data_IF_792112814117
#
_entry.id   IF_792112814117
#
_cell.length_a   1.000
_cell.length_b   1.000
_cell.length_c   1.000
_cell.angle_alpha   90.00
_cell.angle_beta   90.00
_cell.angle_gamma   90.00
#
_symmetry.space_group_name_H-M   'P 1'
#
loop_
_entity.id
_entity.type
_entity.pdbx_description
1 polymer ?
#
# COMPACT_ATOMS: atom_id res chain seq x y z
N UNK A 1 -6.12 17.25 -13.73
CA UNK A 1 -5.21 18.01 -13.11
C UNK A 1 -4.13 17.46 -12.47
N UNK A 2 -2.79 18.16 -12.66
CA UNK A 2 -2.10 17.56 -11.44
C UNK A 2 -1.66 18.41 -10.65
N UNK A 3 -1.73 18.26 -9.29
CA UNK A 3 -0.63 19.00 -8.24
C UNK A 3 0.49 18.43 -7.23
N UNK A 4 1.35 19.67 -7.49
CA UNK A 4 2.61 19.13 -6.96
C UNK A 4 2.66 19.48 -5.29
N UNK A 5 2.75 18.77 -3.96
CA UNK A 5 2.10 19.18 -2.80
C UNK A 5 3.84 18.86 -1.75
N UNK A 6 3.80 20.08 -1.35
CA UNK A 6 5.60 20.32 -0.97
C UNK A 6 5.30 19.65 0.19
N UNK A 7 6.04 18.68 1.00
CA UNK A 7 5.65 18.34 2.49
C UNK A 7 5.78 19.45 3.73
N UNK A 8 6.11 20.73 3.55
CA UNK A 8 5.96 21.64 4.66
C UNK A 8 4.62 21.71 4.57
N UNK A 9 4.03 21.69 3.21
CA UNK A 9 2.31 22.19 3.42
C UNK A 9 1.42 20.55 4.07
N UNK A 10 1.99 19.86 4.27
CA UNK A 10 1.07 18.78 5.03
C UNK A 10 1.58 18.14 6.57
N UNK A 11 3.14 18.37 6.56
CA UNK A 11 3.80 18.01 7.54
C UNK A 11 3.38 19.14 8.86
N UNK A 12 3.38 18.69 10.11
CA UNK A 12 3.29 19.43 11.63
C UNK A 12 4.20 20.22 11.63
N UNK A 13 4.57 20.99 12.29
CA UNK A 13 6.02 22.21 13.09
C UNK A 13 6.61 20.79 13.68
N UNK A 14 6.10 19.80 14.33
CA UNK A 14 6.90 18.20 15.05
C UNK A 14 7.98 17.95 14.21
N UNK A 15 7.09 18.09 13.29
CA UNK A 15 8.05 16.88 11.89
C UNK A 15 9.12 17.37 11.70
N UNK A 16 10.32 16.35 11.30
CA UNK A 16 11.59 16.33 10.74
C UNK A 16 11.27 17.11 9.39
N UNK A 17 12.19 17.95 8.95
CA UNK A 17 12.50 18.11 7.36
C UNK A 17 13.92 18.41 7.29
N UNK A 18 14.41 17.90 6.02
CA UNK A 18 13.90 17.53 4.96
C UNK A 18 13.60 15.26 5.75
N UNK A 19 12.27 14.91 4.90
CA UNK A 19 12.09 13.80 5.50
C UNK A 19 11.90 12.81 4.16
N UNK A 20 12.98 11.66 4.05
CA UNK A 20 13.40 10.49 3.58
C UNK A 20 12.57 9.25 3.61
N UNK A 21 11.35 9.23 4.33
CA UNK A 21 10.93 8.47 4.75
C UNK A 21 9.38 8.76 4.26
N UNK A 22 9.09 7.84 2.82
CA UNK A 22 8.21 7.25 2.59
C UNK A 22 7.05 7.20 3.56
N UNK A 23 7.01 6.59 4.28
CA UNK A 23 5.82 5.97 5.81
C UNK A 23 5.65 7.28 6.22
N UNK A 24 6.43 8.32 6.39
CA UNK A 24 6.31 9.96 7.00
C UNK A 24 4.99 10.79 5.96
N UNK A 25 5.30 10.50 4.71
CA UNK A 25 5.19 11.60 3.91
C UNK A 25 3.48 11.10 3.86
N UNK A 26 3.76 9.40 3.51
CA UNK A 26 2.09 8.67 3.54
C UNK A 26 1.59 9.25 4.60
N UNK A 27 1.92 9.20 5.83
CA UNK A 27 1.40 9.59 7.35
C UNK A 27 0.61 10.83 7.12
N UNK A 28 1.17 11.53 6.49
CA UNK A 28 0.70 12.82 6.60
C UNK A 28 -0.78 13.44 5.26
N UNK A 29 -0.74 12.24 4.24
CA UNK A 29 -1.67 12.95 2.89
C UNK A 29 -2.48 13.25 3.07
N UNK A 30 -3.24 12.72 4.12
CA UNK A 30 -5.20 13.37 4.31
C UNK A 30 -4.98 14.65 4.95
N UNK A 31 -3.60 15.25 5.00
CA UNK A 31 -3.56 16.76 5.35
C UNK A 31 -3.31 17.83 4.45
N UNK A 32 -3.42 17.11 2.87
CA UNK A 32 -3.57 17.80 1.30
C UNK A 32 -5.02 18.68 1.79
N UNK A 33 -5.16 19.91 1.15
CA UNK A 33 -6.15 20.81 1.11
C UNK A 33 -6.76 20.20 0.21
N UNK A 34 -8.44 20.37 0.32
CA UNK A 34 -9.07 20.01 -0.68
C UNK A 34 -9.16 18.15 -0.97
N UNK A 35 -8.46 17.87 -0.37
CA UNK A 35 -8.29 16.17 -0.37
C UNK A 35 -9.70 15.08 -0.53
N UNK A 36 -10.50 14.93 -0.85
CA UNK A 36 -12.26 14.17 -1.31
C UNK A 36 -11.82 13.43 0.04
N UNK A 37 -12.62 12.86 1.08
CA UNK A 37 -12.80 11.93 1.57
C UNK A 37 -12.25 10.16 1.03
N UNK A 38 -12.64 10.09 0.23
CA UNK A 38 -12.02 8.86 -0.42
C UNK A 38 -11.39 9.03 -1.60
N UNK A 39 -9.94 9.00 -1.22
CA UNK A 39 -8.73 9.18 -2.22
C UNK A 39 -8.23 7.43 -2.36
N UNK A 40 -7.54 7.10 -3.24
CA UNK A 40 -6.40 5.75 -3.97
C UNK A 40 -4.86 6.95 -3.41
N UNK A 41 -4.37 5.98 -2.30
CA UNK A 41 -3.08 6.21 -2.45
C UNK A 41 -2.26 5.10 -3.06
N UNK A 42 -1.34 5.89 -4.00
CA UNK A 42 -0.63 5.04 -5.00
C UNK A 42 0.79 5.29 -4.56
N UNK A 43 1.67 4.23 -4.71
CA UNK A 43 3.34 4.37 -4.78
C UNK A 43 3.80 4.22 -6.16
N UNK A 44 4.75 5.23 -6.47
CA UNK A 44 5.48 5.02 -8.30
C UNK A 44 5.73 3.83 -8.49
N UNK A 45 5.42 2.51 -7.79
CA UNK A 45 5.48 1.56 -8.67
C UNK A 45 4.51 0.52 -8.51
N UNK A 46 2.99 1.52 -8.57
CA UNK A 46 2.01 1.24 -8.76
C UNK A 46 1.01 1.88 -10.17
N UNK A 47 0.34 0.71 -11.01
CA UNK A 47 -0.14 1.18 -12.04
C UNK A 47 -1.64 0.75 -11.96
N UNK A 48 -2.61 1.65 -12.81
CA UNK A 48 -4.10 0.81 -13.29
C UNK A 48 -4.01 0.48 -14.72
N UNK A 49 -4.04 -0.47 -14.58
CA UNK A 49 -3.85 -1.78 -15.83
C UNK A 49 -5.07 -1.55 -16.71
N UNK A 50 -5.90 -1.52 -16.25
CA UNK A 50 -7.44 -1.04 -16.62
C UNK A 50 -8.49 0.09 -16.19
N UNK A 51 -9.62 0.27 -17.29
CA UNK A 51 -10.44 1.58 -16.72
C UNK A 51 -10.73 0.91 -15.78
N UNK A 52 -10.95 1.57 -14.38
CA UNK A 52 -11.18 1.53 -12.85
C UNK A 52 -12.62 2.29 -12.76
N UNK A 53 -13.27 1.96 -12.11
CA UNK A 53 -14.39 2.73 -11.47
C UNK A 53 -14.38 2.98 -9.97
N UNK A 54 -15.03 3.75 -9.27
CA UNK A 54 -14.64 3.66 -7.48
C UNK A 54 -15.24 2.77 -7.24
N UNK A 55 -16.48 2.11 -7.56
CA UNK A 55 -16.86 0.60 -6.61
C UNK A 55 -15.85 -0.77 -6.88
N UNK A 56 -14.57 -1.01 -7.68
CA UNK A 56 -13.48 -1.22 -7.79
C UNK A 56 -12.62 -1.41 -6.36
N UNK A 57 -12.76 -0.23 -5.58
CA UNK A 57 -12.07 0.32 -4.31
C UNK A 57 -12.90 0.85 -3.30
N UNK A 58 -14.19 1.02 -3.30
CA UNK A 58 -15.12 1.31 -2.47
C UNK A 58 -16.30 0.39 -2.27
N UNK A 59 -17.03 0.15 -1.19
CA UNK A 59 -18.52 -0.37 -1.35
C UNK A 59 -19.34 1.04 -1.30
N UNK A 60 -20.58 0.88 -1.93
CA UNK A 60 -21.42 1.86 -2.14
C UNK A 60 -21.70 2.60 -0.57
N UNK A 61 -21.65 1.97 0.36
CA UNK A 61 -22.03 2.74 1.60
C UNK A 61 -20.62 3.17 1.75
N UNK A 62 -19.24 3.38 1.25
CA UNK A 62 -18.01 3.61 1.54
C UNK A 62 -17.07 3.08 1.92
N UNK A 63 -17.00 1.83 2.21
CA UNK A 63 -16.34 1.67 2.96
C UNK A 63 -15.35 1.29 1.54
N UNK A 64 -13.98 0.72 2.26
CA UNK A 64 -13.10 -0.02 1.50
C UNK A 64 -12.94 -1.10 1.31
N UNK A 65 -12.86 -1.23 0.20
CA UNK A 65 -12.01 -3.48 -0.19
C UNK A 65 -10.83 -3.46 -0.21
N UNK A 66 -10.50 -3.72 0.93
CA UNK A 66 -8.91 -4.35 0.88
C UNK A 66 -8.21 -5.81 1.29
N UNK A 67 -7.13 -5.40 0.03
CA UNK A 67 -6.77 -6.76 -0.84
C UNK A 67 -5.87 -7.05 0.34
N UNK A 68 -6.19 -8.30 1.02
CA UNK A 68 -5.07 -9.51 2.00
C UNK A 68 -4.90 -10.62 1.33
N UNK A 69 -3.58 -11.31 1.55
CA UNK A 69 -3.24 -12.66 1.60
C UNK A 69 -3.62 -13.25 3.13
N UNK A 70 -4.33 -14.36 3.68
CA UNK A 70 -3.92 -15.15 4.29
C UNK A 70 -3.13 -15.81 5.31
N UNK A 71 -2.59 -15.41 6.00
CA UNK A 71 -1.19 -15.99 6.55
C UNK A 71 -1.21 -17.38 7.59
N UNK A 72 -0.19 -18.25 7.46
CA UNK A 72 -0.83 -19.44 8.62
C UNK A 72 -0.74 -19.01 10.01
N UNK A 73 -1.12 -19.90 11.03
CA UNK A 73 -1.82 -19.23 12.44
C UNK A 73 -0.39 -18.80 13.17
N UNK A 74 0.65 -20.08 12.46
CA UNK A 74 2.42 -20.09 13.14
C UNK A 74 3.03 -18.87 13.17
N UNK A 75 1.94 -17.66 11.88
CA UNK A 75 2.38 -15.90 12.68
C UNK A 75 2.59 -15.11 13.61
N UNK A 76 1.80 -15.88 14.38
CA UNK A 76 1.40 -15.29 15.58
C UNK A 76 2.36 -15.05 16.67
N UNK A 77 3.11 -16.20 16.70
CA UNK A 77 4.15 -15.70 17.44
C UNK A 77 5.34 -14.96 17.41
N UNK A 78 5.56 -14.55 16.22
CA UNK A 78 6.73 -13.50 15.85
C UNK A 78 5.98 -12.40 15.31
N UNK A 79 4.61 -12.28 16.02
CA UNK A 79 3.72 -10.69 16.46
C UNK A 79 4.34 -10.26 18.16
N UNK A 80 4.38 -11.48 18.31
CA UNK A 80 4.71 -11.52 20.02
C UNK A 80 6.16 -11.41 20.55
N UNK A 81 7.01 -12.11 19.84
CA UNK A 81 8.62 -12.11 19.74
C UNK A 81 9.00 -10.04 20.01
N UNK A 82 10.10 -9.90 21.04
CA UNK A 82 10.70 -8.44 20.57
C UNK A 82 11.56 -8.74 20.11
N UNK A 83 12.22 -9.49 19.36
CA UNK A 83 13.26 -9.40 17.92
C UNK A 83 12.93 -8.41 17.10
N UNK A 84 11.79 -8.22 16.93
CA UNK A 84 11.59 -7.22 15.73
C UNK A 84 12.26 -5.75 15.09
N UNK A 85 13.16 -5.68 16.47
CA UNK A 85 14.15 -4.23 16.46
C UNK A 85 15.39 -5.21 15.32
N UNK A 86 15.56 -6.42 15.34
CA UNK A 86 16.59 -7.07 14.21
C UNK A 86 16.09 -6.95 13.33
N UNK A 87 14.85 -6.51 12.65
CA UNK A 87 14.02 -6.62 11.33
C UNK A 87 14.70 -6.02 10.48
N UNK A 88 14.60 -6.42 9.17
CA UNK A 88 14.38 -5.02 8.38
C UNK A 88 13.52 -4.04 8.12
N UNK A 89 13.71 -2.86 8.25
CA UNK A 89 13.01 -1.42 8.32
C UNK A 89 11.67 -1.79 7.99
N UNK A 90 11.46 -2.53 6.58
CA UNK A 90 9.69 -2.66 6.74
C UNK A 90 9.38 -4.36 7.02
N UNK A 91 10.02 -4.90 7.76
CA UNK A 91 9.53 -6.14 8.32
C UNK A 91 8.63 -5.78 10.04
N UNK A 92 9.87 -4.98 10.11
CA UNK A 92 9.74 -4.27 11.91
C UNK A 92 8.53 -3.63 11.53
N UNK A 93 8.40 -2.55 11.00
CA UNK A 93 7.09 -1.41 11.18
C UNK A 93 6.13 -2.56 10.55
N UNK A 94 6.08 -3.53 9.80
CA UNK A 94 4.57 -4.46 9.34
C UNK A 94 4.27 -5.15 10.85
N UNK A 95 5.20 -5.75 11.51
CA UNK A 95 5.30 -6.60 13.29
C UNK A 95 4.81 -5.21 13.93
N UNK A 96 5.27 -4.31 14.18
CA UNK A 96 5.22 -2.93 15.12
C UNK A 96 3.21 -2.66 15.03
N UNK A 97 3.19 -2.22 13.31
CA UNK A 97 1.83 -2.12 13.44
C UNK A 97 0.61 -3.09 13.53
N UNK A 98 1.15 -4.26 13.35
CA UNK A 98 0.11 -5.12 14.07
C UNK A 98 0.30 -5.21 15.21
N UNK A 99 1.14 -5.01 15.98
CA UNK A 99 1.01 -5.44 17.56
C UNK A 99 0.15 -4.10 18.18
N UNK A 100 0.10 -2.71 17.14
CA UNK A 100 -0.32 -1.58 18.16
C UNK A 100 -1.91 -2.46 18.06
N UNK A 101 -2.57 -2.74 16.66
CA UNK A 101 -3.97 -3.10 16.45
C UNK A 101 -4.26 -4.05 17.56
N UNK A 102 -3.58 -5.15 17.95
CA UNK A 102 -3.51 -6.36 18.54
C UNK A 102 -3.49 -6.01 20.00
N UNK A 103 -2.57 -4.89 20.73
CA UNK A 103 -2.63 -4.57 21.79
C UNK A 103 -4.15 -3.85 21.96
N UNK A 104 -4.29 -2.94 21.29
CA UNK A 104 -5.80 -1.53 21.49
C UNK A 104 -7.45 -2.28 21.14
N UNK A 105 -7.12 -3.28 20.25
CA UNK A 105 -8.43 -3.90 20.31
C UNK A 105 -8.48 -5.54 20.48
N UNK A 106 -7.60 -6.12 20.93
CA UNK A 106 -7.30 -7.62 21.43
C UNK A 106 -7.91 -8.55 20.00
N UNK A 107 -7.61 -7.59 18.76
CA UNK A 107 -7.61 -8.70 17.61
C UNK A 107 -5.76 -9.07 17.11
N UNK A 108 -6.31 -10.32 16.69
CA UNK A 108 -4.99 -10.80 15.96
C UNK A 108 -5.70 -11.26 14.51
N UNK A 109 -5.33 -10.18 13.43
CA UNK A 109 -5.18 -10.29 12.34
C UNK A 109 -3.73 -11.47 11.22
N UNK A 110 -4.68 -12.30 10.59
CA UNK A 110 -3.68 -13.43 10.15
C UNK A 110 -3.75 -13.05 8.90
N UNK A 111 -3.83 -11.72 8.35
CA UNK A 111 -3.57 -11.47 7.22
C UNK A 111 -2.29 -10.58 6.85
N UNK A 112 -1.85 -10.79 5.58
CA UNK A 112 -0.84 -9.82 4.89
C UNK A 112 -1.49 -8.96 4.10
N UNK A 113 -1.54 -7.20 3.97
CA UNK A 113 -2.07 -6.47 3.70
C UNK A 113 -0.52 -6.54 1.83
N UNK A 114 -1.61 -6.35 0.89
CA UNK A 114 -1.01 -6.36 -0.58
C UNK A 114 -0.26 -4.95 -0.48
N UNK A 115 0.83 -5.29 -1.59
CA UNK A 115 1.40 -3.74 -2.48
C UNK A 115 0.35 -3.46 -3.63
N UNK A 116 -0.72 -2.60 -3.35
CA UNK A 116 -1.67 -2.06 -4.62
C UNK A 116 -1.81 -0.73 -4.12
N UNK A 117 -2.50 0.18 -5.41
CA UNK A 117 -3.16 1.18 -4.56
C UNK A 117 -3.92 1.11 -3.75
N UNK A 118 -3.87 1.43 -2.83
CA UNK A 118 -4.73 1.52 -1.43
C UNK A 118 -5.93 2.42 -1.52
N UNK A 119 -7.18 2.08 -1.19
CA UNK A 119 -8.15 2.80 -1.40
C UNK A 119 -8.50 3.58 0.52
N UNK A 120 -8.22 4.46 0.51
CA UNK A 120 -8.20 5.27 1.67
C UNK A 120 -9.40 6.12 2.09
N UNK A 121 -9.23 6.52 3.52
CA UNK A 121 -10.82 7.43 3.89
C UNK A 121 -9.73 8.49 4.83
N UNK A 122 -10.12 10.12 4.56
CA UNK A 122 -9.46 11.15 4.84
C UNK A 122 -9.97 11.12 6.85
N UNK A 123 -10.70 10.76 7.04
CA UNK A 123 -11.25 10.85 7.84
C UNK A 123 -10.93 9.58 9.11
N UNK A 124 -10.65 8.63 8.40
CA UNK A 124 -10.10 7.45 9.42
C UNK A 124 -8.75 7.38 9.17
N UNK A 125 -7.54 8.77 8.38
CA UNK A 125 -6.48 8.89 8.75
C UNK A 125 -6.48 9.78 10.00
N UNK A 126 -7.53 10.72 10.27
CA UNK A 126 -7.35 11.46 11.29
C UNK A 126 -7.70 11.21 12.09
N UNK A 127 -8.75 9.74 12.18
CA UNK A 127 -8.75 9.33 13.41
C UNK A 127 -7.79 8.52 14.18
N UNK A 128 -6.94 7.74 12.90
CA UNK A 128 -5.85 6.97 13.24
C UNK A 128 -4.57 8.15 14.22
N UNK A 129 -4.36 9.25 13.24
CA UNK A 129 -3.49 10.15 14.23
C UNK A 129 -3.87 10.31 15.48
N UNK A 130 -5.34 10.78 16.43
CA UNK A 130 -6.03 10.93 17.19
C UNK A 130 -5.93 9.81 18.25
N UNK A 131 -5.82 8.50 17.71
CA UNK A 131 -6.00 7.19 18.43
C UNK A 131 -4.38 6.60 18.89
N UNK A 132 -3.59 6.78 17.82
CA UNK A 132 -1.84 6.72 18.21
C UNK A 132 -1.21 8.32 18.19
N UNK A 133 -1.60 8.81 19.23
CA UNK A 133 -0.39 10.47 18.54
C UNK A 133 1.08 10.08 19.00
N UNK A 134 1.11 9.36 19.51
CA UNK A 134 2.74 8.88 20.39
C UNK A 134 3.09 8.33 19.50
N UNK A 135 3.08 7.22 18.47
CA UNK A 135 3.10 6.47 17.06
C UNK A 135 2.92 7.40 16.09
N UNK A 136 2.50 8.12 15.93
CA UNK A 136 2.42 9.35 14.91
C UNK A 136 3.67 10.24 14.91
N UNK A 137 3.62 10.72 16.26
CA UNK A 137 5.03 11.78 16.39
C UNK A 137 6.06 10.84 16.11
N UNK A 138 6.53 9.90 16.83
CA UNK A 138 7.87 8.97 16.65
C UNK A 138 8.06 9.04 14.87
N UNK A 139 7.29 8.17 14.22
CA UNK A 139 6.91 8.35 13.30
C UNK A 139 7.67 9.00 12.22
N UNK A 140 7.07 10.85 12.40
CA UNK A 140 7.66 12.39 12.43
C UNK A 140 8.63 12.75 12.50
N UNK A 141 9.11 12.48 13.77
CA UNK A 141 10.42 12.71 14.10
C UNK A 141 11.66 12.34 13.56
N UNK A 142 11.30 11.06 12.71
CA UNK A 142 12.60 10.46 12.01
C UNK A 142 13.02 10.72 10.87
N UNK A 143 14.21 11.74 10.42
CA UNK A 143 14.24 11.87 8.41
C UNK A 143 14.26 10.06 7.56
N UNK A 144 14.55 8.90 8.30
CA UNK A 144 14.85 8.12 7.70
C UNK A 144 14.00 6.88 8.34
N UNK A 145 14.18 5.82 7.34
CA UNK A 145 12.54 4.53 7.94
C UNK A 145 13.36 4.15 8.84
N UNK A 146 12.65 3.83 10.29
CA UNK A 146 12.80 3.21 10.99
C UNK A 146 12.01 1.57 11.61
N UNK A 147 12.38 0.49 12.23
CA UNK A 147 11.00 -0.43 12.39
C UNK A 147 10.40 -0.25 13.49
N UNK A 148 9.96 0.42 13.66
CA UNK A 148 8.95 0.92 14.79
C UNK A 148 7.80 2.15 14.49
N UNK A 149 8.27 2.34 12.98
CA UNK A 149 7.44 3.39 11.84
C UNK A 149 5.99 2.71 12.27
N UNK A 150 5.02 3.66 12.13
CA UNK A 150 3.33 3.66 12.26
C UNK A 150 3.51 3.53 9.86
N UNK A 151 3.82 2.03 9.86
CA UNK A 151 3.81 1.77 8.15
C UNK A 151 1.96 1.80 7.91
N UNK A 152 1.93 2.95 7.64
CA UNK A 152 0.01 3.75 7.48
C UNK A 152 -0.33 2.71 5.97
N UNK A 153 0.38 2.85 5.18
CA UNK A 153 -0.04 2.16 3.71
C UNK A 153 -0.67 0.86 4.44
N UNK A 154 -0.39 -0.06 5.04
CA UNK A 154 -0.58 -1.18 5.87
C UNK A 154 -1.55 -1.21 6.93
N UNK A 155 -1.09 -0.25 7.78
CA UNK A 155 -2.06 0.07 8.79
C UNK A 155 -2.99 0.61 9.13
N UNK A 156 -3.42 1.46 7.82
CA UNK A 156 -4.83 1.57 8.07
C UNK A 156 -5.69 0.21 7.35
N UNK A 157 -5.22 -0.35 6.49
CA UNK A 157 -6.15 -1.82 6.79
C UNK A 157 -6.02 -2.13 7.24
N UNK A 158 -5.41 -2.63 8.59
CA UNK A 158 -5.49 -3.30 9.65
C UNK A 158 -6.79 -2.64 10.68
N UNK A 159 -6.78 -1.47 10.89
CA UNK A 159 -7.40 -0.70 11.27
C UNK A 159 -8.81 -0.89 10.95
N UNK A 160 -9.11 -0.47 9.69
CA UNK A 160 -10.49 -0.61 8.83
C UNK A 160 -10.79 -1.94 9.25
N UNK A 161 -10.18 -3.01 9.16
CA UNK A 161 -10.55 -4.77 9.60
C UNK A 161 -10.78 -4.66 11.31
N UNK A 162 -9.85 -3.97 11.78
CA UNK A 162 -10.24 -4.24 13.19
C UNK A 162 -11.52 -3.42 13.74
N UNK A 163 -11.69 -2.54 13.02
CA UNK A 163 -12.83 -1.53 13.40
C UNK A 163 -14.55 -2.30 12.50
N UNK A 164 -14.03 -2.79 11.98
CA UNK A 164 -14.91 -3.73 11.07
C UNK A 164 -15.74 -2.79 9.82
N UNK A 165 -14.92 -1.52 9.38
CA UNK A 165 -15.09 -0.84 8.43
C UNK A 165 -14.55 -1.08 7.16
N UNK A 166 -14.64 -2.28 6.94
CA UNK A 166 -13.71 -2.05 5.26
C UNK A 166 -14.25 -3.91 4.70
N UNK A 167 -14.16 -4.41 3.93
CA UNK A 167 -14.40 -5.30 3.23
C UNK A 167 -13.53 -6.07 2.69
N UNK A 168 -13.00 -7.08 3.15
CA UNK A 168 -11.88 -7.70 3.34
C UNK A 168 -11.97 -8.68 1.58
N UNK A 169 -11.48 -8.87 1.21
CA UNK A 169 -10.84 -9.69 -0.06
C UNK A 169 -9.88 -10.63 0.09
N UNK A 170 -10.05 -11.59 0.17
CA UNK A 170 -8.70 -12.59 0.07
C UNK A 170 -8.16 -13.31 -1.02
N UNK A 171 -6.87 -12.74 -1.02
CA UNK A 171 -6.17 -13.23 -2.47
C UNK A 171 -5.01 -14.63 -1.92
N UNK A 172 -5.64 -16.19 -2.27
CA UNK A 172 -5.45 -16.90 -1.69
C UNK A 172 -4.59 -17.88 -3.15
N UNK A 173 -3.25 -17.86 -2.95
CA UNK A 173 -2.88 -18.98 -3.73
C UNK A 173 -3.01 -18.84 -5.29
N UNK A 174 -3.16 -19.77 -5.92
CA UNK A 174 -3.83 -20.01 -7.30
C UNK A 174 -4.92 -19.35 -7.64
N UNK A 175 -5.75 -18.96 -7.38
CA UNK A 175 -6.74 -17.60 -6.95
C UNK A 175 -6.52 -16.69 -7.17
N UNK A 176 -5.14 -16.31 -6.87
CA UNK A 176 -4.50 -14.79 -6.53
C UNK A 176 -5.18 -13.85 -8.40
N UNK A 177 -4.70 -15.09 -8.88
CA UNK A 177 -4.90 -15.10 -10.61
C UNK A 177 -6.59 -14.84 -11.14
N UNK A 178 -7.70 -15.12 -10.59
CA UNK A 178 -9.20 -15.33 -10.22
C UNK A 178 -9.61 -14.76 -8.74
N UNK A 179 -9.72 -13.47 -8.97
CA UNK A 179 -10.69 -13.51 -8.14
C UNK A 179 -11.55 -12.38 -9.39
N UNK A 180 -12.46 -13.77 -9.60
CA UNK A 180 -13.42 -13.26 -10.94
C UNK A 180 -14.86 -12.96 -10.29
N UNK A 181 -14.81 -11.85 -9.54
CA UNK A 181 -16.27 -11.11 -9.70
C UNK A 181 -16.21 -10.26 -10.65
N UNK A 182 -16.85 -10.74 -12.11
CA UNK A 182 -17.28 -9.97 -13.31
C UNK A 182 -15.95 -10.09 -14.21
N UNK A 183 -15.21 -11.43 -14.24
CA UNK A 183 -14.48 -11.55 -15.50
C UNK A 183 -12.79 -10.96 -15.38
N UNK A 184 -12.59 -10.08 -14.20
CA UNK A 184 -11.38 -9.43 -14.34
C UNK A 184 -10.82 -9.53 -13.87
N UNK A 185 -9.05 -9.54 -13.92
CA UNK A 185 -7.96 -9.85 -12.90
C UNK A 185 -7.71 -8.13 -12.06
N UNK A 186 -7.46 -8.78 -10.99
CA UNK A 186 -8.03 -7.19 -9.82
C UNK A 186 -6.40 -6.82 -10.34
N UNK A 187 -4.97 -7.72 -9.59
CA UNK A 187 -4.31 -7.29 -9.22
C UNK A 187 -3.08 -8.43 -9.04
N UNK A 188 -1.56 -7.69 -10.28
CA UNK A 188 -0.40 -8.82 -10.26
C UNK A 188 0.50 -7.88 -10.19
N UNK A 189 1.59 -8.43 -9.15
CA UNK A 189 2.67 -7.94 -8.62
C UNK A 189 4.09 -8.42 -9.80
N UNK A 190 4.49 -7.85 -9.88
CA UNK A 190 5.91 -8.16 -10.93
C UNK A 190 7.23 -7.57 -10.18
N UNK A 191 7.79 -8.60 -9.35
CA UNK A 191 9.27 -8.06 -8.86
C UNK A 191 10.49 -8.26 -10.12
N UNK A 192 11.28 -7.00 -10.03
CA UNK A 192 11.99 -7.02 -10.92
C UNK A 192 13.48 -8.01 -10.59
N UNK A 193 13.69 -8.58 -11.37
CA UNK A 193 15.12 -10.29 -11.32
C UNK A 193 14.52 -11.12 -10.81
N UNK A 194 12.63 -10.93 -10.25
CA UNK A 194 12.67 -12.60 -9.70
C UNK A 194 12.33 -13.54 -10.99
N UNK A 195 12.54 -14.83 -10.45
CA UNK A 195 12.30 -16.03 -11.13
C UNK A 195 10.89 -15.67 -12.14
N UNK A 196 10.07 -15.27 -11.68
CA UNK A 196 8.58 -15.06 -12.62
C UNK A 196 8.23 -13.66 -12.99
N UNK A 197 9.44 -13.04 -13.19
CA UNK A 197 9.23 -11.67 -13.53
C UNK A 197 8.43 -11.34 -15.08
N UNK A 198 9.41 -11.77 -16.09
CA UNK A 198 8.62 -12.14 -17.56
C UNK A 198 7.45 -12.23 -17.52
N UNK A 199 7.35 -13.37 -17.07
CA UNK A 199 6.04 -14.37 -16.96
C UNK A 199 4.99 -13.40 -16.58
N UNK A 200 5.17 -12.47 -15.22
CA UNK A 200 4.26 -11.58 -14.69
C UNK A 200 3.93 -10.18 -15.60
N UNK A 201 5.16 -9.95 -16.17
CA UNK A 201 4.97 -8.64 -17.48
C UNK A 201 4.08 -9.35 -18.56
N UNK A 202 4.40 -10.55 -19.05
CA UNK A 202 3.24 -10.95 -20.17
C UNK A 202 2.04 -11.09 -19.54
N UNK A 203 1.91 -11.74 -18.40
CA UNK A 203 0.51 -11.75 -17.48
C UNK A 203 -0.09 -10.56 -17.65
N UNK A 204 0.53 -8.94 -17.19
CA UNK A 204 -0.06 -7.80 -17.16
C UNK A 204 -0.60 -7.06 -18.63
N UNK A 205 0.11 -7.36 -19.81
CA UNK A 205 0.14 -7.27 -20.82
C UNK A 205 -1.28 -8.49 -21.28
N UNK A 206 -1.39 -9.58 -21.24
CA UNK A 206 -2.47 -10.11 -21.68
C UNK A 206 -3.81 -10.33 -20.84
N UNK A 207 -3.86 -9.62 -19.70
CA UNK A 207 -4.73 -9.91 -18.87
C UNK A 207 -5.27 -8.65 -18.35
N UNK A 208 -4.34 -7.61 -18.63
CA UNK A 208 -4.96 -5.96 -18.33
C UNK A 208 -5.74 -5.90 -16.60
N UNK A 209 -4.79 -6.54 -15.86
CA UNK A 209 -5.41 -6.29 -14.38
C UNK A 209 -6.09 -4.78 -14.14
N UNK A 210 -6.77 -4.95 -13.41
CA UNK A 210 -7.17 -3.90 -12.54
C UNK A 210 -5.80 -2.38 -12.10
N UNK A 211 -5.34 -3.18 -11.35
CA UNK A 211 -4.30 -2.44 -10.80
C UNK A 211 -2.71 -3.70 -11.12
N UNK A 212 -1.76 -2.86 -11.42
CA UNK A 212 -0.42 -3.77 -11.07
C UNK A 212 0.58 -3.12 -10.75
N UNK A 213 1.94 -3.48 -9.89
CA UNK A 213 3.07 -3.17 -9.39
C UNK A 213 4.45 -3.85 -9.98
N UNK A 214 5.37 -2.61 -10.38
CA UNK A 214 6.56 -3.14 -11.19
C UNK A 214 7.31 -2.64 -9.82
N UNK A 215 7.31 -3.80 -9.36
CA UNK A 215 8.54 -3.44 -7.74
C UNK A 215 9.99 -3.73 -8.20
N UNK A 216 10.93 -2.56 -8.28
CA UNK A 216 12.83 -2.94 -7.76
C UNK A 216 13.01 -3.37 -6.38
N UNK A 217 14.34 -4.47 -7.30
CA UNK A 217 14.79 -4.78 -5.31
C UNK A 217 16.33 -4.54 -5.80
N UNK A 218 17.15 -4.58 -4.97
CA UNK A 218 18.48 -4.54 -5.16
C UNK A 218 19.21 -5.76 -5.84
N UNK A 219 18.28 -6.72 -5.97
CA UNK A 219 19.10 -7.80 -6.94
C UNK A 219 18.53 -7.86 -8.31
N UNK A 220 18.08 -6.71 -8.69
CA UNK A 220 17.11 -6.27 -9.85
C UNK A 220 18.52 -6.36 -10.54
N UNK A 221 18.48 -7.01 -12.16
CA UNK A 221 19.03 -6.61 -13.02
C UNK A 221 19.11 -5.61 -13.63
N UNK A 222 20.05 -5.08 -14.52
CA UNK A 222 20.15 -4.14 -15.24
C UNK A 222 19.54 -4.17 -16.71
N UNK A 223 19.43 -5.54 -17.38
CA UNK A 223 19.07 -5.90 -18.15
C UNK A 223 17.22 -5.64 -18.01
N UNK A 224 17.01 -6.28 -16.99
CA UNK A 224 15.51 -6.13 -16.57
C UNK A 224 14.95 -4.97 -15.98
N UNK A 225 15.60 -4.04 -15.93
CA UNK A 225 14.96 -2.77 -15.11
C UNK A 225 15.48 -1.98 -16.92
N UNK A 226 16.02 -2.37 -17.86
CA UNK A 226 15.56 -1.78 -19.09
C UNK A 226 14.57 -1.91 -20.01
N UNK A 227 14.10 -2.76 -19.60
CA UNK A 227 12.67 -3.57 -19.99
C UNK A 227 11.27 -2.81 -19.80
N UNK A 228 11.48 -2.03 -18.83
CA UNK A 228 10.35 -1.63 -17.89
C UNK A 228 9.82 -0.28 -18.62
N UNK A 229 10.70 0.17 -19.34
CA UNK A 229 10.55 1.66 -20.52
C UNK A 229 9.83 1.29 -21.60
N UNK A 230 10.39 0.40 -22.19
CA UNK A 230 9.77 -0.43 -23.59
C UNK A 230 8.24 -0.87 -23.21
N UNK A 231 8.22 -1.74 -22.12
CA UNK A 231 7.12 -2.23 -21.36
C UNK A 231 5.97 -1.20 -21.21
N UNK A 232 6.26 0.19 -20.19
CA UNK A 232 5.46 1.08 -19.83
C UNK A 232 4.95 2.01 -20.72
N UNK A 233 6.03 2.13 -21.86
CA UNK A 233 5.67 2.84 -23.09
C UNK A 233 4.65 2.64 -24.47
N UNK A 234 4.91 1.09 -24.58
CA UNK A 234 3.69 -0.08 -25.07
C UNK A 234 2.39 -0.42 -24.60
N UNK A 235 2.92 -0.25 -23.06
CA UNK A 235 1.51 -0.59 -22.16
C UNK A 235 0.02 0.59 -22.48
N UNK A 236 0.93 1.89 -22.25
CA UNK A 236 0.36 3.03 -22.57
C UNK A 236 0.37 3.92 -23.07
N UNK A 237 0.29 2.95 -24.78
CA UNK A 237 0.87 3.82 -25.61
C UNK A 237 -0.27 5.18 -26.32
N UNK A 238 -1.04 5.27 -25.93
CA UNK A 238 -2.37 6.72 -26.07
C UNK A 238 -1.67 7.19 -24.61
N UNK A 239 -1.98 8.67 -25.21
CA UNK A 239 -1.54 9.63 -24.48
C UNK A 239 -2.49 10.53 -23.57
N UNK A 240 -2.45 10.29 -22.38
CA UNK A 240 -4.09 10.93 -21.92
C UNK A 240 -4.24 12.53 -21.97
N UNK A 241 -5.21 13.13 -21.59
CA UNK A 241 -5.64 13.96 -21.91
C UNK A 241 -4.78 15.46 -21.61
N UNK A 242 -4.34 15.22 -20.43
CA UNK A 242 -3.23 15.76 -19.61
C UNK A 242 -2.00 15.67 -19.74
N UNK A 243 -1.59 14.85 -20.74
CA UNK A 243 -0.17 14.69 -21.47
C UNK A 243 0.18 15.94 -22.41
N UNK A 244 1.01 16.63 -22.25
CA UNK A 244 1.41 17.57 -23.56
C UNK A 244 2.42 17.11 -24.46
#
# INVERSE_FOLDING_TARGET
YVTIVDHKEIFPEFASLPCFSSRAIELCVHRIGNLSEHFLLFNDDCFLGSMVFPNDFFLEKGDPVLWVVKKKKKYRPKLLADDYPQMSAYRGADVFSRRLILKRYNKYLPYRVRHYPKPMLRTAMEEIWNMFPQDVERTLAGHFRKTNDLLIATFFSYFMIATQRGRLRTINGLRAVTDFLGGRVRHITANVGGQVFHKRMKQIKNQKPLTFCINDAEYSSDRDRKTIPEFLSAYFADKCFYER
#
